data_IF_493491477047
#
_entry.id   IF_493491477047
#
_cell.length_a   1.000
_cell.length_b   1.000
_cell.length_c   1.000
_cell.angle_alpha   90.00
_cell.angle_beta   90.00
_cell.angle_gamma   90.00
#
_symmetry.space_group_name_H-M   'P 1'
#
loop_
_entity.id
_entity.type
_entity.pdbx_description
1 polymer ?
#
# COMPACT_ATOMS: atom_id res chain seq x y z
N UNK A 1 -20.12 -0.48 18.41
CA UNK A 1 -19.84 -2.02 18.29
C UNK A 1 -18.82 -2.33 16.89
N UNK A 2 -17.65 -2.97 17.13
CA UNK A 2 -16.66 -2.79 16.04
C UNK A 2 -17.35 -4.31 15.50
N UNK A 3 -16.97 -4.17 14.00
CA UNK A 3 -16.74 -5.42 13.34
C UNK A 3 -15.81 -5.90 12.45
N UNK A 4 -14.62 -7.08 12.28
CA UNK A 4 -13.51 -7.05 11.49
C UNK A 4 -14.41 -7.85 10.03
N UNK A 5 -13.73 -6.55 9.20
CA UNK A 5 -14.40 -6.74 7.93
C UNK A 5 -13.69 -7.87 6.98
N UNK A 6 -12.27 -7.59 6.74
CA UNK A 6 -11.27 -8.03 5.89
C UNK A 6 -10.26 -8.18 6.74
N UNK A 7 -9.05 -9.01 6.06
CA UNK A 7 -7.81 -8.67 6.08
C UNK A 7 -6.51 -9.43 5.10
N UNK A 8 -5.48 -9.21 4.91
CA UNK A 8 -4.76 -9.94 4.09
C UNK A 8 -3.21 -9.94 4.79
N UNK A 9 -2.27 -10.88 4.94
CA UNK A 9 -0.83 -10.82 4.79
C UNK A 9 0.26 -10.17 4.22
N UNK A 10 -0.71 -9.47 3.31
CA UNK A 10 0.23 -8.40 2.41
C UNK A 10 0.05 -6.96 3.38
N UNK A 11 1.80 -6.57 3.37
CA UNK A 11 1.63 -5.59 4.65
C UNK A 11 3.15 -5.14 4.76
N UNK A 12 3.48 -4.76 5.83
CA UNK A 12 4.94 -4.11 6.23
C UNK A 12 5.61 -5.70 6.22
N UNK A 13 5.56 -6.47 6.33
CA UNK A 13 6.01 -8.15 6.97
C UNK A 13 6.96 -8.49 5.45
N UNK A 14 5.71 -7.69 4.59
CA UNK A 14 6.18 -8.62 3.12
C UNK A 14 7.11 -7.47 2.36
N UNK A 15 6.73 -6.04 2.76
CA UNK A 15 8.04 -5.38 1.85
C UNK A 15 9.13 -5.74 3.10
N UNK A 16 9.70 -5.56 3.99
CA UNK A 16 10.61 -6.56 4.73
C UNK A 16 11.28 -7.71 3.83
N UNK A 17 9.89 -8.37 3.85
CA UNK A 17 10.60 -10.00 3.29
C UNK A 17 11.05 -10.03 1.82
N UNK A 18 10.39 -9.20 0.99
CA UNK A 18 10.72 -9.23 -0.54
C UNK A 18 11.60 -8.20 -0.52
N UNK A 19 12.00 -7.61 0.12
CA UNK A 19 13.40 -6.43 0.04
C UNK A 19 14.43 -6.81 1.19
N UNK A 20 14.50 -8.14 1.25
CA UNK A 20 15.72 -9.27 1.84
C UNK A 20 15.70 -9.95 0.65
N UNK A 21 15.30 -10.71 -0.02
CA UNK A 21 14.98 -11.49 -1.21
C UNK A 21 16.14 -10.96 -2.21
N UNK A 22 15.19 -9.61 -2.34
CA UNK A 22 15.62 -8.62 -3.67
C UNK A 22 16.36 -7.83 -4.09
N UNK A 23 16.77 -7.32 -2.68
CA UNK A 23 17.24 -5.89 -2.51
C UNK A 23 18.58 -6.03 -1.39
N UNK A 24 18.36 -7.50 -0.78
CA UNK A 24 19.65 -7.67 0.21
C UNK A 24 19.18 -6.91 1.62
N UNK A 25 18.34 -5.89 1.69
CA UNK A 25 18.41 -5.15 3.11
C UNK A 25 16.75 -5.51 3.64
N UNK A 26 17.01 -5.16 4.87
CA UNK A 26 15.55 -5.14 5.76
C UNK A 26 15.30 -3.93 6.58
N UNK A 27 16.39 -2.97 6.20
CA UNK A 27 16.19 -1.62 6.98
C UNK A 27 15.43 -0.84 6.49
N UNK A 28 14.05 -0.69 6.83
CA UNK A 28 12.54 0.14 6.62
C UNK A 28 13.31 1.56 6.16
N UNK A 29 14.51 2.16 6.45
CA UNK A 29 14.96 3.50 5.79
C UNK A 29 15.46 3.31 4.59
N UNK A 30 15.99 2.50 4.62
CA UNK A 30 17.03 2.32 2.92
C UNK A 30 16.26 1.72 2.15
N UNK A 31 15.00 0.69 2.54
CA UNK A 31 14.07 0.88 1.55
C UNK A 31 13.10 1.41 1.56
N UNK A 32 12.57 2.54 2.03
CA UNK A 32 11.87 3.89 1.66
C UNK A 32 12.58 4.81 0.96
N UNK A 33 14.10 4.75 1.09
CA UNK A 33 15.03 5.47 0.32
C UNK A 33 15.43 5.01 -1.22
N UNK A 34 15.54 3.91 -1.01
CA UNK A 34 15.75 3.58 -2.35
C UNK A 34 14.41 3.26 -3.24
N UNK A 35 13.20 3.00 -2.29
CA UNK A 35 11.82 3.50 -3.13
C UNK A 35 11.43 4.99 -3.85
N UNK A 36 11.99 5.76 -3.08
CA UNK A 36 11.67 7.58 -3.35
C UNK A 36 12.36 7.76 -4.93
N UNK A 37 13.55 6.71 -4.83
CA UNK A 37 14.24 6.96 -6.06
C UNK A 37 14.22 5.92 -7.05
N UNK A 38 13.11 5.56 -7.11
CA UNK A 38 12.54 4.59 -8.39
C UNK A 38 11.40 4.72 -8.91
N UNK A 39 10.99 3.92 -9.83
CA UNK A 39 9.76 4.30 -10.26
C UNK A 39 9.26 2.79 -10.17
N UNK A 40 7.91 2.58 -9.70
CA UNK A 40 6.95 1.21 -9.89
C UNK A 40 7.03 0.60 -11.53
N UNK A 41 6.71 2.01 -12.06
CA UNK A 41 6.30 1.32 -13.92
C UNK A 41 7.96 0.61 -14.54
N UNK A 42 8.98 0.70 -13.74
CA UNK A 42 10.11 0.03 -13.92
C UNK A 42 10.35 -1.58 -14.16
N UNK A 43 8.99 -1.66 -12.76
CA UNK A 43 8.89 -3.46 -12.72
C UNK A 43 7.21 -3.54 -13.03
N UNK A 44 6.56 -2.97 -12.98
CA UNK A 44 5.02 -3.10 -12.94
C UNK A 44 4.70 -2.94 -14.80
N UNK A 45 3.77 -4.09 -15.08
CA UNK A 45 3.17 -3.13 -16.38
C UNK A 45 1.99 -2.63 -16.02
N UNK A 46 1.79 -1.24 -16.78
CA UNK A 46 0.60 -0.25 -16.37
C UNK A 46 -0.24 -0.95 -18.23
N UNK A 47 -1.20 0.12 -17.78
CA UNK A 47 -2.91 -0.31 -18.70
C UNK A 47 -2.17 0.43 -20.01
N UNK A 48 -1.39 1.34 -20.25
CA UNK A 48 -0.61 1.75 -21.70
C UNK A 48 0.28 0.47 -21.88
N UNK A 49 0.92 0.02 -21.72
CA UNK A 49 1.41 -1.50 -21.66
C UNK A 49 0.39 -2.55 -22.74
N UNK A 50 -0.17 -2.85 -22.01
CA UNK A 50 -1.15 -3.68 -23.04
C UNK A 50 -2.62 -3.33 -23.04
N UNK A 51 -3.17 -2.39 -23.22
CA UNK A 51 -4.11 -2.03 -23.71
C UNK A 51 -3.90 -0.72 -25.35
N UNK A 52 -4.52 -1.17 -26.43
CA UNK A 52 -4.02 -0.15 -27.21
C UNK A 52 -5.28 1.19 -26.80
N UNK A 53 -6.38 1.09 -25.84
CA UNK A 53 -7.32 2.15 -25.58
C UNK A 53 -8.03 2.21 -24.17
N UNK A 54 -8.33 3.61 -23.88
CA UNK A 54 -8.77 4.21 -22.25
C UNK A 54 -9.57 2.91 -22.28
N UNK A 55 -9.24 2.71 -21.00
CA UNK A 55 -10.64 1.44 -20.12
C UNK A 55 -11.12 2.08 -19.12
N UNK A 56 -12.37 2.88 -19.53
CA UNK A 56 -13.33 3.68 -18.68
C UNK A 56 -12.66 5.29 -18.49
N UNK A 57 -12.84 5.24 -16.74
CA UNK A 57 -12.22 6.10 -16.13
C UNK A 57 -10.36 5.80 -15.47
N UNK A 58 -10.47 4.92 -15.72
CA UNK A 58 -9.38 4.14 -15.37
C UNK A 58 -7.80 5.21 -15.85
N UNK A 59 -6.88 6.22 -15.39
CA UNK A 59 -5.90 6.16 -15.42
C UNK A 59 -4.81 5.13 -16.42
N UNK A 60 -4.25 5.87 -17.48
CA UNK A 60 -3.07 5.00 -18.17
C UNK A 60 -2.08 4.46 -17.81
N UNK A 61 -1.23 5.22 -16.77
CA UNK A 61 -0.39 4.82 -15.98
C UNK A 61 -0.76 4.16 -14.56
N UNK A 62 -2.03 3.53 -14.71
CA UNK A 62 -2.44 2.58 -13.69
C UNK A 62 -2.37 1.09 -13.68
N UNK A 63 -1.23 0.64 -12.41
CA UNK A 63 -0.60 -1.03 -13.06
C UNK A 63 -2.18 -1.97 -12.97
N UNK A 64 -1.42 -2.73 -14.23
CA UNK A 64 -2.16 -3.92 -15.11
C UNK A 64 -1.89 -4.94 -13.80
N UNK A 65 -0.52 -5.37 -13.92
CA UNK A 65 0.63 -6.25 -13.43
C UNK A 65 1.80 -5.92 -12.62
N UNK A 66 1.44 -5.76 -11.17
CA UNK A 66 2.86 -5.65 -10.39
C UNK A 66 3.73 -6.65 -11.00
N UNK A 67 5.31 -6.46 -10.94
CA UNK A 67 6.40 -7.01 -11.21
C UNK A 67 5.90 -7.62 -12.95
N UNK A 68 5.18 -7.41 -13.76
CA UNK A 68 4.79 -8.22 -14.48
C UNK A 68 5.92 -8.23 -15.83
N UNK A 69 6.77 -6.78 -16.15
CA UNK A 69 7.77 -6.92 -17.13
C UNK A 69 8.97 -7.80 -16.42
N UNK A 70 8.76 -8.45 -14.90
CA UNK A 70 9.97 -9.06 -14.88
C UNK A 70 9.86 -10.50 -15.33
N UNK A 71 8.51 -10.80 -15.79
CA UNK A 71 8.18 -12.30 -16.25
C UNK A 71 8.28 -11.93 -18.12
N UNK A 72 8.43 -10.67 -18.15
CA UNK A 72 7.80 -10.65 -19.97
C UNK A 72 8.98 -10.44 -20.67
N UNK A 73 10.12 -9.92 -20.00
CA UNK A 73 11.23 -9.69 -20.95
C UNK A 73 12.40 -9.40 -19.99
N UNK A 74 13.71 -9.37 -21.03
CA UNK A 74 15.05 -9.79 -20.53
C UNK A 74 15.23 -8.15 -19.74
N UNK A 75 14.42 -7.46 -19.23
CA UNK A 75 14.75 -5.93 -18.56
C UNK A 75 15.45 -6.24 -17.19
N UNK A 76 16.23 -6.06 -16.54
CA UNK A 76 16.62 -5.72 -15.53
C UNK A 76 16.21 -4.15 -14.79
N UNK A 77 15.38 -4.60 -13.99
CA UNK A 77 14.79 -3.24 -13.01
C UNK A 77 16.17 -2.54 -12.34
N UNK A 78 16.33 -1.51 -11.90
CA UNK A 78 17.32 -0.95 -10.72
C UNK A 78 17.06 -1.12 -9.57
N UNK A 79 17.66 -1.37 -8.35
CA UNK A 79 17.48 -1.69 -7.04
C UNK A 79 16.30 -0.60 -6.17
N UNK A 80 16.23 0.79 -6.90
CA UNK A 80 15.29 1.38 -6.59
C UNK A 80 13.86 1.53 -7.57
N UNK A 81 14.11 0.85 -8.69
CA UNK A 81 12.98 0.54 -9.37
C UNK A 81 12.27 -0.79 -8.56
N UNK A 82 12.87 -1.74 -8.04
CA UNK A 82 12.44 -3.15 -7.14
C UNK A 82 12.05 -2.67 -6.09
N UNK A 83 12.72 -1.61 -5.11
CA UNK A 83 12.09 -1.38 -3.89
C UNK A 83 10.77 -0.24 -4.38
N UNK A 84 10.83 0.81 -5.47
CA UNK A 84 9.28 1.04 -5.57
C UNK A 84 8.19 0.08 -6.02
N UNK A 85 8.93 -0.84 -7.27
CA UNK A 85 7.88 -1.91 -7.33
C UNK A 85 6.75 -2.88 -5.67
N UNK A 86 8.14 -3.62 -5.09
CA UNK A 86 7.80 -3.91 -3.64
C UNK A 86 6.41 -3.28 -3.10
N UNK A 87 7.30 -1.75 -2.40
CA UNK A 87 6.41 -0.51 -1.95
C UNK A 87 5.01 -0.58 -2.52
N UNK A 88 5.20 -0.55 -3.78
CA UNK A 88 3.89 -0.04 -5.28
C UNK A 88 2.68 -1.80 -4.61
N UNK A 89 3.11 -2.76 -4.84
CA UNK A 89 2.17 -4.02 -4.66
C UNK A 89 1.34 -4.02 -3.65
N UNK A 90 2.61 -3.73 -2.28
CA UNK A 90 1.95 -3.79 -1.22
C UNK A 90 0.77 -2.50 -0.80
N UNK A 91 0.89 -1.68 -1.65
CA UNK A 91 0.20 -0.17 -1.17
C UNK A 91 -0.93 -0.22 -1.88
N UNK A 92 -0.99 -1.01 -3.36
CA UNK A 92 -1.64 -1.02 -3.97
C UNK A 92 -3.13 -2.17 -3.79
N UNK A 93 -2.31 -3.51 -2.78
CA UNK A 93 -2.84 -4.36 -2.55
C UNK A 93 -4.46 -3.91 -1.52
N UNK A 94 -3.39 -3.60 -0.17
CA UNK A 94 -4.05 -2.77 1.07
C UNK A 94 -4.78 -2.12 0.63
N UNK A 95 -4.93 -1.05 -0.46
CA UNK A 95 -5.49 0.07 -0.71
C UNK A 95 -6.88 -0.47 -1.38
N UNK A 96 -6.71 -1.84 -2.23
CA UNK A 96 -7.77 -2.08 -2.89
C UNK A 96 -8.65 -2.89 -1.77
N UNK A 97 -7.93 -3.64 -1.15
CA UNK A 97 -8.86 -4.71 -0.18
C UNK A 97 -9.75 -3.24 0.52
N UNK A 98 -9.00 -2.44 1.34
CA UNK A 98 -9.68 -1.37 1.99
C UNK A 98 -11.07 -0.48 1.49
N UNK A 99 -10.39 -0.21 0.18
CA UNK A 99 -11.60 0.46 -0.41
C UNK A 99 -13.09 -0.20 -1.29
N UNK A 100 -12.54 -1.95 -1.38
CA UNK A 100 -13.81 -2.22 -1.76
C UNK A 100 -14.65 -2.68 -0.50
N UNK A 101 -13.88 -3.00 0.75
CA UNK A 101 -15.02 -3.47 2.20
C UNK A 101 -15.43 -1.89 2.43
N UNK A 102 -15.20 -0.94 1.84
CA UNK A 102 -15.46 0.61 2.05
C UNK A 102 -16.89 0.71 1.33
N UNK A 103 -16.78 0.23 0.03
CA UNK A 103 -17.84 0.10 -0.75
C UNK A 103 -19.20 -0.57 -0.14
N UNK A 104 -18.56 -2.15 0.23
CA UNK A 104 -19.85 -2.84 0.74
C UNK A 104 -20.23 -3.10 1.55
N UNK A 105 -19.92 -2.22 2.59
CA UNK A 105 -20.30 -1.34 4.01
C UNK A 105 -21.06 0.08 3.72
N UNK A 106 -20.43 0.80 2.56
CA UNK A 106 -21.30 2.02 2.44
C UNK A 106 -20.56 3.16 3.06
N UNK A 107 -19.33 2.89 3.82
CA UNK A 107 -18.64 3.51 4.48
C UNK A 107 -17.36 4.52 3.82
N UNK A 108 -17.72 6.36 3.85
CA UNK A 108 -16.74 6.85 2.98
C UNK A 108 -15.35 7.50 4.05
N UNK A 109 -15.19 6.91 5.02
CA UNK A 109 -14.14 6.99 6.06
C UNK A 109 -13.38 6.02 6.09
N UNK A 110 -11.72 6.11 5.49
CA UNK A 110 -11.08 5.33 6.05
C UNK A 110 -9.94 5.74 6.17
N UNK A 111 -9.53 5.31 8.01
CA UNK A 111 -8.47 5.57 9.14
C UNK A 111 -7.33 4.68 8.48
N UNK A 112 -6.42 5.35 8.27
CA UNK A 112 -5.17 4.23 8.22
C UNK A 112 -4.52 4.97 9.45
N UNK A 113 -3.97 3.13 10.20
CA UNK A 113 -3.47 3.47 11.73
C UNK A 113 -1.89 2.21 11.03
N UNK A 114 -1.14 1.98 12.09
CA UNK A 114 -0.32 1.24 12.05
C UNK A 114 1.29 1.96 11.64
N UNK A 115 2.45 1.33 11.35
CA UNK A 115 3.55 1.81 10.84
C UNK A 115 4.09 1.73 9.56
N UNK A 116 3.55 0.45 8.53
CA UNK A 116 3.05 0.62 7.01
C UNK A 116 2.15 2.13 6.26
N UNK A 117 1.80 2.69 6.75
CA UNK A 117 1.54 4.41 6.19
C UNK A 117 2.42 5.36 6.18
N UNK A 118 3.57 4.88 6.61
CA UNK A 118 4.85 5.72 6.74
C UNK A 118 5.63 5.37 5.11
N UNK A 119 5.11 4.07 4.58
CA UNK A 119 5.47 4.53 3.36
C UNK A 119 4.58 5.30 2.01
N UNK A 120 5.00 6.14 1.03
CA UNK A 120 4.36 7.09 0.58
C UNK A 120 3.72 6.06 -0.31
N UNK A 121 4.04 5.03 -1.19
CA UNK A 121 3.03 4.63 -2.45
C UNK A 121 1.63 4.26 -1.31
N UNK A 122 1.94 3.61 -0.20
CA UNK A 122 -0.28 3.19 0.18
C UNK A 122 -0.71 4.61 0.25
N UNK A 123 -0.29 6.07 0.93
CA UNK A 123 -0.73 6.72 0.89
C UNK A 123 -1.81 7.60 -0.65
N UNK A 124 -0.39 7.41 -1.69
CA UNK A 124 -0.38 7.97 -3.21
C UNK A 124 -1.70 6.99 -3.84
N UNK A 125 -1.73 5.17 -3.19
CA UNK A 125 -2.70 4.70 -4.00
C UNK A 125 -4.33 4.50 -3.10
N UNK A 126 -3.80 4.52 -1.74
CA UNK A 126 -5.27 5.19 -1.43
C UNK A 126 -5.69 6.59 -1.63
N UNK A 127 -4.93 7.82 -2.11
CA UNK A 127 -5.57 8.85 -2.50
C UNK A 127 -5.79 8.88 -4.12
N UNK A 128 -4.81 7.79 -4.86
CA UNK A 128 -5.78 8.11 -6.35
C UNK A 128 -6.90 6.88 -6.03
N UNK A 129 -7.37 6.14 -5.67
CA UNK A 129 -8.29 5.51 -5.47
C UNK A 129 -9.52 6.13 -4.55
N UNK A 130 -9.54 7.18 -3.82
CA UNK A 130 -10.03 8.09 -3.36
C UNK A 130 -10.85 8.78 -4.67
N UNK A 131 -9.85 9.57 -5.43
CA UNK A 131 -10.27 10.24 -6.76
C UNK A 131 -11.32 9.41 -7.30
N UNK A 132 -10.90 8.14 -7.26
CA UNK A 132 -12.13 7.27 -8.59
C UNK A 132 -13.09 6.60 -7.97
N UNK A 133 -13.49 7.43 -6.86
CA UNK A 133 -14.57 6.51 -5.40
C UNK A 133 -15.13 7.72 -5.02
N UNK A 134 -16.11 7.91 -3.52
CA UNK A 134 -16.27 8.64 -2.83
C UNK A 134 -15.78 8.24 -1.27
N UNK A 135 -14.62 7.99 -1.32
CA UNK A 135 -14.05 7.82 -0.52
C UNK A 135 -12.88 8.90 0.33
N UNK A 136 -13.00 9.27 1.84
CA UNK A 136 -12.00 10.17 1.78
C UNK A 136 -10.70 9.15 2.88
N UNK A 137 -9.70 9.34 2.26
CA UNK A 137 -8.65 8.40 3.38
C UNK A 137 -8.02 9.39 4.45
N UNK A 138 -7.94 8.92 5.41
CA UNK A 138 -7.28 9.99 6.37
C UNK A 138 -5.83 9.83 7.05
N UNK A 139 -4.89 10.18 7.41
CA UNK A 139 -3.74 9.68 7.99
C UNK A 139 -3.55 10.06 8.98
N UNK A 140 -4.14 9.70 10.39
CA UNK A 140 -3.55 10.63 11.53
C UNK A 140 -2.33 11.04 12.07
N UNK A 141 -1.50 12.01 12.16
CA UNK A 141 -0.57 12.01 13.39
C UNK A 141 -0.03 10.80 14.48
N UNK A 142 0.88 10.35 13.90
CA UNK A 142 1.23 9.14 15.52
C UNK A 142 0.60 7.73 15.44
N UNK A 143 0.05 7.88 13.79
CA UNK A 143 -0.69 6.29 13.86
C UNK A 143 0.10 5.04 14.28
N UNK A 144 1.08 5.12 13.95
CA UNK A 144 1.43 4.07 14.28
C UNK A 144 1.54 3.43 15.92
N UNK A 145 1.12 4.35 16.96
CA UNK A 145 0.74 3.89 18.23
C UNK A 145 -0.75 4.13 18.76
N UNK A 146 -1.67 3.76 17.30
CA UNK A 146 -2.86 3.81 17.80
C UNK A 146 -3.13 2.80 18.78
N UNK A 147 -2.53 1.40 18.46
CA UNK A 147 -2.77 0.13 19.24
C UNK A 147 -2.25 0.34 20.73
N UNK A 148 -1.39 0.96 21.29
CA UNK A 148 -0.50 1.46 21.99
C UNK A 148 -2.05 1.92 22.74
N UNK A 149 -1.95 3.58 22.71
CA UNK A 149 -3.10 4.12 22.75
C UNK A 149 -3.98 3.85 23.39
N UNK A 150 -4.91 2.92 22.45
CA UNK A 150 -6.16 1.85 22.39
C UNK A 150 -5.58 1.05 23.79
N UNK A 151 -4.89 0.48 23.65
CA UNK A 151 -5.14 -0.36 25.37
C UNK A 151 -4.30 0.53 26.68
N UNK A 152 -3.48 1.43 26.68
CA UNK A 152 -3.42 2.61 27.73
C UNK A 152 -4.76 2.50 28.50
N UNK A 153 -5.82 3.56 27.25
CA UNK A 153 -7.11 3.88 27.21
C UNK A 153 -8.41 3.16 28.12
N UNK A 154 -7.77 1.82 27.75
CA UNK A 154 -8.43 0.91 28.50
C UNK A 154 -8.18 -0.13 29.82
N UNK A 155 -6.90 0.60 30.26
CA UNK A 155 -6.70 -0.03 31.26
C UNK A 155 -6.53 1.55 32.34
N UNK A 156 -6.64 2.75 31.45
CA UNK A 156 -6.92 3.78 32.80
C UNK A 156 -8.31 3.61 33.04
N UNK A 157 -9.27 3.08 32.13
CA UNK A 157 -10.90 3.22 32.17
C UNK A 157 -10.72 1.74 33.68
N UNK A 158 -10.05 0.81 33.16
CA UNK A 158 -9.89 -0.30 33.99
C UNK A 158 -9.03 -0.65 35.10
N UNK A 159 -8.80 0.44 35.37
CA UNK A 159 -7.41 0.56 36.61
C UNK A 159 -7.25 -0.88 37.45
N UNK A 160 -8.48 -1.86 38.14
CA UNK A 160 -8.27 -3.06 38.74
C UNK A 160 -8.56 -4.24 37.97
N UNK A 161 -8.08 -4.67 36.57
CA UNK A 161 -8.20 -5.45 35.61
C UNK A 161 -6.86 -6.42 35.65
#
# INVERSE_FOLDING_TARGET
MFTHCSGTGVGGGTVLGLSKLLLNTTDPEEIQDLASQGLAKGTDLILEDVVSGPIGLLPTDTTAVNFGKMARSDISASREDLAAGIVNLVGETVARIATSVAVGFEVKDIIVVGRTPTFTALRKSLEAAALLTNFTPHFPPNAEYASALGAMLIAEKNPNS
#
